data_IF_296523688115
#
_entry.id   IF_296523688115
#
_cell.length_a   1.000
_cell.length_b   1.000
_cell.length_c   1.000
_cell.angle_alpha   90.00
_cell.angle_beta   90.00
_cell.angle_gamma   90.00
#
_symmetry.space_group_name_H-M   'P 1'
#
loop_
_entity.id
_entity.type
_entity.pdbx_description
1 polymer ?
#
# COMPACT_ATOMS: atom_id res chain seq x y z
N UNK A 1 -8.16 -45.86 -37.21
CA UNK A 1 -7.26 -44.82 -36.94
C UNK A 1 -7.92 -43.29 -36.81
N UNK A 2 -7.19 -42.77 -35.51
CA UNK A 2 -7.94 -41.50 -35.22
C UNK A 2 -9.08 -41.08 -34.34
N UNK A 3 -9.22 -40.95 -33.65
CA UNK A 3 -9.90 -40.05 -31.94
C UNK A 3 -8.78 -39.95 -30.93
N UNK A 4 -8.09 -39.81 -31.03
CA UNK A 4 -7.07 -39.61 -29.89
C UNK A 4 -7.30 -37.88 -29.81
N UNK A 5 -6.99 -38.13 -28.21
CA UNK A 5 -7.16 -36.35 -27.75
C UNK A 5 -8.40 -35.35 -27.88
N UNK A 6 -8.71 -35.77 -26.12
CA UNK A 6 -9.96 -34.98 -25.35
C UNK A 6 -10.52 -35.05 -24.06
N UNK A 7 -9.01 -35.99 -23.55
CA UNK A 7 -9.40 -35.78 -22.34
C UNK A 7 -8.30 -35.49 -21.29
N UNK A 8 -7.21 -34.48 -21.51
CA UNK A 8 -6.34 -33.88 -20.31
C UNK A 8 -5.70 -32.47 -20.09
N UNK A 9 -7.64 -31.95 -20.23
CA UNK A 9 -7.81 -30.45 -19.84
C UNK A 9 -8.70 -30.04 -18.71
N UNK A 10 -8.32 -31.12 -17.57
CA UNK A 10 -9.71 -30.65 -16.35
C UNK A 10 -8.98 -30.65 -15.01
N UNK A 11 -7.56 -30.07 -15.27
CA UNK A 11 -6.48 -30.28 -13.66
C UNK A 11 -5.56 -28.59 -13.61
N UNK A 12 -6.00 -27.86 -14.21
CA UNK A 12 -4.97 -26.40 -14.18
C UNK A 12 -6.68 -25.25 -13.86
N UNK A 13 -6.99 -26.02 -11.93
CA UNK A 13 -7.64 -24.98 -11.76
C UNK A 13 -7.36 -25.47 -9.77
N UNK A 14 -5.76 -25.46 -10.07
CA UNK A 14 -5.24 -24.62 -8.78
C UNK A 14 -6.16 -23.10 -8.05
N UNK A 15 -6.75 -23.40 -6.96
CA UNK A 15 -6.91 -21.97 -6.24
C UNK A 15 -5.45 -21.09 -6.63
N UNK A 16 -5.66 -19.93 -6.74
CA UNK A 16 -4.45 -18.95 -6.59
C UNK A 16 -4.75 -18.46 -4.99
N UNK A 17 -4.19 -19.01 -4.15
CA UNK A 17 -3.93 -18.74 -3.04
C UNK A 17 -3.60 -17.45 -2.45
N UNK A 18 -4.23 -16.24 -2.35
CA UNK A 18 -4.38 -15.24 -2.03
C UNK A 18 -3.68 -15.47 -0.62
N UNK A 19 -2.40 -14.97 -1.18
CA UNK A 19 -1.34 -14.75 0.21
C UNK A 19 -1.77 -13.68 0.86
N UNK A 20 -2.14 -13.66 1.69
CA UNK A 20 -2.99 -12.92 3.57
C UNK A 20 -2.13 -12.69 3.75
N UNK A 21 -0.53 -12.43 3.22
CA UNK A 21 0.51 -11.82 4.22
C UNK A 21 0.52 -11.00 5.06
N UNK A 22 0.20 -11.37 6.45
CA UNK A 22 0.18 -10.13 7.42
C UNK A 22 1.82 -9.76 7.29
N UNK A 23 2.46 -8.56 7.31
CA UNK A 23 3.50 -8.42 7.57
C UNK A 23 4.05 -9.01 8.76
N UNK A 24 5.30 -9.29 8.74
CA UNK A 24 5.72 -10.28 9.85
C UNK A 24 6.30 -9.32 10.70
N UNK A 25 6.70 -9.15 12.48
CA UNK A 25 7.35 -8.50 13.27
C UNK A 25 8.77 -8.12 12.34
N UNK A 26 9.19 -6.33 12.50
CA UNK A 26 9.88 -6.26 11.96
C UNK A 26 10.82 -5.70 13.16
N UNK A 27 12.32 -6.49 12.79
CA UNK A 27 13.51 -6.92 13.55
C UNK A 27 13.87 -6.01 12.95
N UNK A 28 14.75 -4.50 14.52
CA UNK A 28 15.43 -3.95 14.28
C UNK A 28 17.05 -4.49 13.38
N UNK A 29 17.27 -5.56 13.20
CA UNK A 29 18.30 -6.23 12.49
C UNK A 29 18.06 -5.98 11.14
N UNK A 30 16.86 -6.05 10.44
CA UNK A 30 16.78 -5.74 9.05
C UNK A 30 17.03 -3.99 8.26
N UNK A 31 17.95 -4.62 7.41
CA UNK A 31 18.73 -3.19 6.72
C UNK A 31 17.26 -1.85 6.79
N UNK A 32 16.15 -2.68 6.42
CA UNK A 32 15.07 -1.75 6.31
C UNK A 32 14.09 -1.58 7.33
N UNK A 33 14.47 -1.58 8.68
CA UNK A 33 13.46 -2.14 9.43
C UNK A 33 12.79 -0.72 10.38
N UNK A 34 13.68 0.27 10.35
CA UNK A 34 12.90 1.81 9.89
C UNK A 34 11.94 2.38 8.85
N UNK A 35 12.50 2.31 7.86
CA UNK A 35 11.87 2.32 6.66
C UNK A 35 10.36 1.87 6.59
N UNK A 36 10.12 0.83 6.78
CA UNK A 36 8.73 -0.16 6.56
C UNK A 36 8.21 0.20 7.87
N UNK A 37 8.74 0.29 9.04
CA UNK A 37 8.02 0.97 10.07
C UNK A 37 7.20 2.36 10.03
N UNK A 38 8.00 2.96 9.36
CA UNK A 38 7.24 4.30 9.09
C UNK A 38 6.74 4.18 7.69
N UNK A 39 6.68 3.25 6.72
CA UNK A 39 5.66 3.16 5.56
C UNK A 39 4.31 2.61 6.37
N UNK A 40 5.08 1.79 7.85
CA UNK A 40 3.40 1.29 8.12
C UNK A 40 2.48 2.20 8.71
N UNK A 41 3.26 3.42 9.48
CA UNK A 41 2.03 4.33 10.04
C UNK A 41 1.82 5.47 8.80
N UNK A 42 2.35 5.66 7.67
CA UNK A 42 1.79 6.09 6.52
C UNK A 42 0.83 5.45 5.93
N UNK A 43 0.74 3.85 6.02
CA UNK A 43 -0.67 3.32 5.55
C UNK A 43 -1.66 3.95 6.48
N UNK A 44 -1.17 3.42 7.95
CA UNK A 44 -2.51 3.84 8.69
C UNK A 44 -2.66 4.93 8.56
N UNK A 45 -2.10 6.65 8.38
CA UNK A 45 -2.77 7.54 7.85
C UNK A 45 -3.46 7.84 6.10
N UNK A 46 -3.16 6.56 5.79
CA UNK A 46 -3.97 6.52 4.03
C UNK A 46 -5.20 5.92 4.42
N UNK A 47 -5.46 4.95 5.64
CA UNK A 47 -6.45 4.22 6.34
C UNK A 47 -7.51 5.17 6.86
N UNK A 48 -6.96 5.82 7.41
CA UNK A 48 -7.98 7.17 8.00
C UNK A 48 -8.43 7.88 7.53
N UNK A 49 -7.86 8.40 6.20
CA UNK A 49 -8.49 9.54 5.17
C UNK A 49 -9.43 9.11 4.41
N UNK A 50 -8.83 7.41 4.08
CA UNK A 50 -10.47 6.95 3.35
C UNK A 50 -11.60 6.84 4.05
N UNK A 51 -11.40 6.53 5.30
CA UNK A 51 -12.49 7.08 6.27
C UNK A 51 -13.11 8.09 6.74
N UNK A 52 -12.16 8.94 6.81
CA UNK A 52 -12.86 10.50 6.55
C UNK A 52 -13.69 10.64 5.71
N UNK A 53 -13.14 10.85 4.21
CA UNK A 53 -13.39 10.66 3.10
C UNK A 53 -14.74 10.31 2.39
N UNK A 54 -14.90 8.92 3.45
CA UNK A 54 -16.38 8.26 3.21
C UNK A 54 -17.36 9.07 3.75
N UNK A 55 -16.94 8.74 5.07
CA UNK A 55 -17.62 9.28 6.26
C UNK A 55 -17.53 11.60 5.71
N UNK A 56 -17.79 11.85 4.87
CA UNK A 56 -17.99 13.00 4.21
C UNK A 56 -17.55 14.59 5.01
N UNK A 57 -16.18 13.63 6.43
CA UNK A 57 -15.45 14.78 6.76
C UNK A 57 -14.43 15.59 5.60
N UNK A 58 -13.83 16.36 6.35
CA UNK A 58 -13.11 17.47 5.60
C UNK A 58 -11.74 16.66 5.66
N UNK A 59 -10.77 17.33 5.01
CA UNK A 59 -9.36 16.87 4.78
C UNK A 59 -8.97 17.51 5.65
N UNK A 60 -8.05 16.23 6.60
CA UNK A 60 -7.10 16.69 7.60
C UNK A 60 -5.56 16.84 6.80
N UNK A 61 -4.76 17.82 7.05
CA UNK A 61 -3.24 17.48 6.67
C UNK A 61 -2.53 17.99 7.95
N UNK A 62 -1.28 17.35 7.98
CA UNK A 62 -0.41 17.87 8.93
C UNK A 62 0.48 19.35 8.33
N UNK A 63 0.83 19.84 9.25
CA UNK A 63 2.11 20.88 9.17
C UNK A 63 2.91 20.36 8.24
N UNK A 64 3.46 20.95 7.20
CA UNK A 64 5.18 20.61 6.74
C UNK A 64 5.89 21.36 7.77
N UNK A 65 6.85 20.68 8.52
CA UNK A 65 7.60 21.16 8.59
C UNK A 65 9.12 20.84 8.46
N UNK A 66 9.36 20.48 7.31
CA UNK A 66 10.41 19.37 6.46
C UNK A 66 10.71 18.75 6.42
N UNK A 67 9.58 18.05 6.94
CA UNK A 67 10.50 16.53 7.20
C UNK A 67 9.58 15.53 5.66
N UNK A 68 10.43 14.45 6.16
CA UNK A 68 9.99 13.54 4.79
C UNK A 68 8.54 13.08 5.74
N UNK A 69 8.48 12.46 6.50
CA UNK A 69 7.05 12.10 7.19
C UNK A 69 5.74 13.23 6.80
N UNK A 70 5.70 14.48 7.25
CA UNK A 70 4.49 15.55 6.96
C UNK A 70 4.23 15.31 5.01
N UNK A 71 5.51 15.50 4.69
CA UNK A 71 5.15 16.04 3.11
C UNK A 71 4.68 14.41 2.04
N UNK A 72 5.48 13.23 2.76
CA UNK A 72 4.59 11.89 2.22
C UNK A 72 3.46 11.57 2.24
N UNK A 73 2.71 11.85 3.52
CA UNK A 73 1.71 11.54 4.52
C UNK A 73 0.32 12.89 3.83
N UNK A 74 0.94 14.01 3.88
CA UNK A 74 -0.19 15.01 2.84
C UNK A 74 -0.13 14.48 1.41
N UNK A 75 0.98 14.33 0.66
CA UNK A 75 0.55 13.35 -1.02
C UNK A 75 -0.51 12.56 -0.49
N UNK A 76 -0.14 11.41 0.30
CA UNK A 76 -1.02 10.26 -0.06
C UNK A 76 -2.82 11.03 0.82
N UNK A 77 -2.71 11.87 2.08
CA UNK A 77 -4.26 11.98 1.60
C UNK A 77 -4.71 12.78 1.35
N UNK A 78 -4.20 13.75 0.25
CA UNK A 78 -4.91 14.52 -0.95
C UNK A 78 -5.15 13.51 -1.89
N UNK A 79 -4.19 12.83 -2.29
CA UNK A 79 -4.46 12.20 -3.12
C UNK A 79 -5.40 11.42 -2.85
N UNK A 80 -6.25 10.20 -1.70
CA UNK A 80 -7.61 9.52 -1.41
C UNK A 80 -8.29 10.29 -1.61
N UNK A 81 -8.37 11.55 -1.28
CA UNK A 81 -9.98 12.62 -1.80
C UNK A 81 -9.96 12.93 -2.79
N UNK A 82 -9.34 13.33 -3.74
CA UNK A 82 -8.68 13.19 -4.94
C UNK A 82 -9.20 12.21 -5.94
N UNK A 83 -9.06 11.46 -5.36
CA UNK A 83 -8.98 9.81 -6.65
C UNK A 83 -10.46 8.89 -6.15
N UNK A 84 -11.41 8.70 -6.97
CA UNK A 84 -12.35 8.02 -5.88
C UNK A 84 -11.75 6.50 -6.57
N UNK A 85 -11.08 6.12 -7.29
CA UNK A 85 -10.35 4.77 -7.56
C UNK A 85 -10.18 4.40 -6.36
N UNK A 86 -9.93 5.08 -5.01
CA UNK A 86 -9.27 4.26 -4.27
C UNK A 86 -10.60 3.96 -3.73
N UNK A 87 -11.17 3.04 -4.30
CA UNK A 87 -12.55 2.80 -3.24
C UNK A 87 -12.70 1.50 -2.30
N UNK A 88 -11.59 1.42 -1.60
CA UNK A 88 -11.92 0.76 -0.54
C UNK A 88 -10.72 1.10 0.92
N UNK A 89 -11.11 0.37 1.84
CA UNK A 89 -9.39 0.36 2.95
C UNK A 89 -8.52 -0.70 2.23
N UNK A 90 -8.68 -1.77 1.87
CA UNK A 90 -7.62 -2.48 1.93
C UNK A 90 -7.05 -1.61 0.43
N UNK A 91 -7.50 -0.68 -0.67
CA UNK A 91 -7.18 -0.29 -1.66
C UNK A 91 -6.42 1.30 -1.40
N UNK A 92 -6.66 1.68 -0.42
CA UNK A 92 -6.26 2.84 0.18
C UNK A 92 -5.17 2.45 1.22
N UNK A 93 -4.58 1.09 2.13
CA UNK A 93 -3.86 0.85 2.62
C UNK A 93 -2.58 0.34 1.40
N UNK A 94 -2.49 -0.36 0.55
CA UNK A 94 -2.21 -0.43 -0.25
C UNK A 94 -1.43 0.82 -1.72
N UNK A 95 -2.10 1.32 -1.47
CA UNK A 95 -1.82 2.73 -2.25
C UNK A 95 -1.12 3.23 -1.44
N UNK A 96 -1.33 3.72 -0.05
CA UNK A 96 -0.56 4.33 0.81
C UNK A 96 0.86 3.96 1.03
N UNK A 97 1.16 2.20 1.28
CA UNK A 97 2.38 2.20 1.37
C UNK A 97 3.35 1.85 0.01
N UNK A 98 2.90 1.83 -0.90
CA UNK A 98 3.39 1.56 -1.99
C UNK A 98 4.12 3.18 -2.42
N UNK A 99 2.81 4.15 -2.59
CA UNK A 99 3.49 5.54 -2.36
C UNK A 99 4.55 6.08 -1.32
N UNK A 100 4.45 5.77 -0.25
CA UNK A 100 5.51 5.49 0.47
C UNK A 100 7.20 5.02 0.40
N UNK A 101 6.17 4.08 0.21
CA UNK A 101 7.67 3.26 -0.11
C UNK A 101 8.61 3.37 -1.39
N UNK A 102 7.94 4.37 -2.95
CA UNK A 102 8.23 4.75 -3.81
C UNK A 102 8.75 6.25 -3.76
N UNK A 103 8.25 6.91 -3.05
CA UNK A 103 9.18 8.60 -2.06
C UNK A 103 10.10 8.36 -1.36
N UNK A 104 10.38 7.20 -0.75
CA UNK A 104 11.52 7.29 0.02
C UNK A 104 12.54 5.80 -0.63
N UNK A 105 12.29 5.32 -1.68
CA UNK A 105 13.48 4.59 -2.78
C UNK A 105 13.84 6.13 -3.50
N UNK A 106 13.35 6.90 -3.88
CA UNK A 106 13.40 7.92 -4.86
C UNK A 106 14.66 8.78 -4.80
N UNK A 107 15.40 8.85 -3.26
CA UNK A 107 16.20 9.45 -2.87
C UNK A 107 17.50 9.19 -3.02
N UNK A 108 18.44 9.71 -3.86
CA UNK A 108 19.97 9.47 -3.79
C UNK A 108 20.29 9.12 -2.38
N UNK A 109 21.23 7.64 -2.27
CA UNK A 109 21.36 7.25 -1.30
C UNK A 109 23.01 8.92 -0.66
N UNK A 110 22.26 9.03 0.56
CA UNK A 110 23.41 9.90 1.14
C UNK A 110 25.06 9.57 0.44
N UNK A 111 25.90 10.11 0.41
CA UNK A 111 27.15 9.73 0.21
C UNK A 111 27.76 9.98 1.49
#
# INVERSE_FOLDING_TARGET
>A
MKTAGLFLLASLMAPTVWAHGHAGPVDDGMPDAERIRFCERVRDHALQAFYNRDKGRPMKLFDEDGSDGARITNRIIRRIYEEPQISSPKKAEAFGRATCNEMMGSKPAPE
#
